data_IF_893547850089
#
_entry.id   IF_893547850089
#
_cell.length_a   1.000
_cell.length_b   1.000
_cell.length_c   1.000
_cell.angle_alpha   90.00
_cell.angle_beta   90.00
_cell.angle_gamma   90.00
#
_symmetry.space_group_name_H-M   'P 1'
#
loop_
_entity.id
_entity.type
_entity.pdbx_description
1 polymer ?
#
# COMPACT_ATOMS: atom_id res chain seq x y z
N UNK A 1 2.69 13.61 -43.59
CA UNK A 1 2.65 12.63 -42.59
C UNK A 1 3.03 12.82 -41.29
N UNK A 2 2.20 13.71 -40.68
CA UNK A 2 3.15 13.97 -39.15
C UNK A 2 2.26 12.50 -37.97
N UNK A 3 3.95 11.65 -38.13
CA UNK A 3 3.54 10.56 -37.02
C UNK A 3 2.95 10.99 -35.77
N UNK A 4 2.12 10.15 -35.59
CA UNK A 4 1.32 9.73 -34.33
C UNK A 4 2.59 9.07 -33.13
N UNK A 5 3.42 10.22 -32.57
CA UNK A 5 4.04 9.99 -31.51
C UNK A 5 2.85 9.55 -30.01
N UNK A 6 2.91 8.33 -30.48
CA UNK A 6 1.47 7.49 -29.00
C UNK A 6 2.30 7.89 -27.63
N UNK A 7 1.84 8.38 -27.21
CA UNK A 7 2.52 9.13 -26.13
C UNK A 7 2.32 8.37 -25.09
N UNK A 8 3.20 7.92 -24.18
CA UNK A 8 3.76 6.65 -23.67
C UNK A 8 2.55 6.71 -21.93
N UNK A 9 1.98 5.33 -22.39
CA UNK A 9 1.11 5.24 -20.97
C UNK A 9 1.70 5.65 -20.08
N UNK A 10 0.45 6.78 -19.10
CA UNK A 10 0.84 7.37 -17.92
C UNK A 10 1.07 6.30 -16.23
N UNK A 11 0.96 5.02 -16.50
CA UNK A 11 1.12 4.06 -16.23
C UNK A 11 2.47 3.59 -15.75
N UNK A 12 3.03 3.55 -17.38
CA UNK A 12 4.48 3.12 -17.13
C UNK A 12 5.12 4.51 -16.88
N UNK A 13 5.24 5.65 -17.37
CA UNK A 13 5.43 6.83 -16.89
C UNK A 13 5.62 6.82 -15.39
N UNK A 14 4.37 6.39 -14.50
CA UNK A 14 4.26 6.53 -13.16
C UNK A 14 5.12 5.68 -12.53
N UNK A 15 5.24 4.48 -12.88
CA UNK A 15 5.73 3.39 -12.81
C UNK A 15 7.60 3.82 -12.37
N UNK A 16 8.21 4.33 -14.20
CA UNK A 16 9.27 4.58 -13.84
C UNK A 16 9.60 5.35 -12.92
N UNK A 17 8.94 6.78 -12.71
CA UNK A 17 9.24 8.03 -11.99
C UNK A 17 9.27 8.13 -10.48
N UNK A 18 8.51 6.62 -10.09
CA UNK A 18 9.16 5.80 -9.01
C UNK A 18 9.72 5.22 -8.21
N UNK A 19 10.08 4.52 -9.52
CA UNK A 19 10.85 3.33 -9.24
C UNK A 19 12.16 3.13 -7.93
N UNK A 20 12.63 4.40 -8.39
CA UNK A 20 14.13 4.92 -7.41
C UNK A 20 13.13 4.44 -5.77
N UNK A 21 12.22 5.16 -5.60
CA UNK A 21 11.95 5.57 -4.05
C UNK A 21 11.36 3.86 -3.85
N UNK A 22 10.24 3.69 -4.77
CA UNK A 22 9.86 1.93 -4.47
C UNK A 22 11.39 1.01 -4.17
N UNK A 23 12.31 1.07 -4.45
CA UNK A 23 13.21 -0.18 -4.72
C UNK A 23 14.32 0.64 -2.99
N UNK A 24 14.38 1.77 -2.24
CA UNK A 24 14.49 2.35 -1.43
C UNK A 24 13.26 2.06 0.31
N UNK A 25 12.54 1.71 -0.49
CA UNK A 25 11.09 1.35 0.53
C UNK A 25 11.86 -0.51 0.47
N UNK A 26 11.68 -0.71 -0.23
CA UNK A 26 12.02 -2.69 -0.39
C UNK A 26 12.89 -2.97 0.36
N UNK A 27 14.50 -2.18 0.52
CA UNK A 27 15.18 -2.63 0.44
C UNK A 27 16.10 -1.83 2.14
N UNK A 28 14.84 -1.12 3.07
CA UNK A 28 14.25 -0.95 4.11
C UNK A 28 14.85 -2.25 5.00
N UNK A 29 16.05 -2.08 6.10
CA UNK A 29 16.52 -3.12 7.15
C UNK A 29 15.47 -3.91 7.86
N UNK A 30 14.25 -3.39 7.85
CA UNK A 30 12.66 -3.90 8.84
C UNK A 30 12.58 -5.00 7.72
N UNK A 31 12.36 -4.69 6.38
CA UNK A 31 11.89 -5.52 5.37
C UNK A 31 12.89 -6.43 5.33
N UNK A 32 13.72 -6.76 4.91
CA UNK A 32 14.97 -7.59 4.65
C UNK A 32 14.91 -8.08 5.90
N UNK A 33 14.89 -7.70 7.40
CA UNK A 33 14.54 -8.38 8.62
C UNK A 33 13.55 -9.53 9.01
N UNK A 34 12.70 -8.78 8.39
CA UNK A 34 11.08 -9.42 8.19
C UNK A 34 11.12 -11.06 7.44
N UNK A 35 11.40 -10.65 6.32
CA UNK A 35 12.12 -11.72 4.63
C UNK A 35 12.63 -12.63 5.42
N UNK A 36 13.63 -12.36 6.20
CA UNK A 36 14.94 -13.34 6.49
C UNK A 36 14.56 -14.12 7.95
N UNK A 37 13.42 -13.43 8.53
CA UNK A 37 12.73 -14.45 9.44
C UNK A 37 12.97 -14.40 10.64
N UNK A 38 14.41 -13.01 11.08
CA UNK A 38 14.74 -12.93 12.14
C UNK A 38 13.65 -12.13 12.82
N UNK A 39 12.64 -11.32 12.53
CA UNK A 39 11.50 -10.41 13.35
C UNK A 39 10.55 -11.53 13.91
N UNK A 40 10.00 -12.43 13.59
CA UNK A 40 8.80 -13.55 12.95
C UNK A 40 7.66 -12.98 13.21
N UNK A 41 6.79 -13.67 13.80
CA UNK A 41 5.57 -12.83 14.24
C UNK A 41 5.21 -11.76 14.70
N UNK A 42 6.11 -11.25 15.63
CA UNK A 42 6.50 -9.91 16.41
C UNK A 42 6.56 -8.57 15.37
N UNK A 43 7.31 -8.47 14.48
CA UNK A 43 7.82 -7.77 13.27
C UNK A 43 6.41 -7.33 12.54
N UNK A 44 5.73 -8.68 12.04
CA UNK A 44 4.62 -8.94 11.24
C UNK A 44 3.39 -8.18 12.10
N UNK A 45 3.18 -8.28 13.19
CA UNK A 45 2.12 -7.73 14.24
C UNK A 45 2.86 -6.27 14.48
N UNK A 46 3.85 -6.12 14.28
CA UNK A 46 4.37 -4.26 14.51
C UNK A 46 3.97 -3.52 13.15
N UNK A 47 4.28 -4.16 12.13
CA UNK A 47 3.75 -3.61 10.52
C UNK A 47 2.24 -3.88 10.40
N UNK A 48 1.65 -4.88 10.26
CA UNK A 48 0.03 -4.86 10.51
C UNK A 48 -0.23 -3.79 11.78
N UNK A 49 -0.05 -3.14 12.54
CA UNK A 49 -0.46 -1.99 13.46
C UNK A 49 -0.40 -1.16 13.02
N UNK A 50 1.30 -0.49 12.07
CA UNK A 50 1.17 0.42 11.35
C UNK A 50 0.25 0.50 10.18
N UNK A 51 0.00 -0.34 9.58
CA UNK A 51 -0.74 -0.90 8.52
C UNK A 51 -2.27 0.00 8.89
N UNK A 52 -2.79 -0.34 9.52
CA UNK A 52 -4.17 -0.33 10.27
C UNK A 52 -4.68 0.85 10.52
N UNK A 53 -3.46 1.90 10.74
CA UNK A 53 -3.65 3.49 10.65
C UNK A 53 -3.65 3.81 9.35
N UNK A 54 -2.51 3.37 8.44
CA UNK A 54 -2.79 3.78 7.16
C UNK A 54 -3.96 3.48 6.34
N UNK A 55 -4.35 2.17 6.49
CA UNK A 55 -5.95 2.55 5.77
C UNK A 55 -6.77 2.73 6.02
N UNK A 56 -6.69 3.10 8.04
CA UNK A 56 -8.46 3.69 8.21
C UNK A 56 -8.42 5.19 7.67
N UNK A 57 -7.04 5.60 7.21
CA UNK A 57 -7.14 7.29 6.36
C UNK A 57 -7.03 7.13 4.78
N UNK A 58 -6.60 5.94 4.24
CA UNK A 58 -6.40 5.42 3.27
C UNK A 58 -8.35 4.88 2.97
N UNK A 59 -8.66 4.09 3.20
CA UNK A 59 -10.42 3.79 3.01
C UNK A 59 -11.17 4.40 3.43
N UNK A 60 -11.07 5.89 4.55
CA UNK A 60 -11.87 6.62 4.50
C UNK A 60 -11.71 7.62 3.76
N UNK A 61 -10.65 7.71 2.87
CA UNK A 61 -10.21 8.37 1.64
C UNK A 61 -11.50 8.26 0.67
N UNK A 62 -11.08 6.71 0.09
CA UNK A 62 -11.94 6.00 -0.86
C UNK A 62 -13.45 6.21 -0.40
N UNK A 63 -14.02 6.31 0.66
CA UNK A 63 -15.59 6.45 0.60
C UNK A 63 -15.44 7.92 0.53
N UNK A 64 -14.82 9.07 0.68
CA UNK A 64 -15.15 10.33 0.25
C UNK A 64 -14.93 10.75 -1.63
N UNK A 65 -13.92 10.12 -1.85
CA UNK A 65 -14.10 9.53 -3.42
C UNK A 65 -14.79 8.87 -4.50
N UNK A 66 -15.20 8.30 -3.66
CA UNK A 66 -16.47 7.11 -4.36
C UNK A 66 -17.25 7.53 -5.38
N UNK A 67 -17.92 8.88 -5.19
CA UNK A 67 -19.00 9.23 -6.04
C UNK A 67 -18.00 10.40 -7.23
N UNK A 68 -16.45 10.18 -7.11
CA UNK A 68 -15.91 11.54 -8.29
C UNK A 68 -15.42 10.76 -9.28
N UNK A 69 -15.74 11.49 -10.40
CA UNK A 69 -15.93 10.97 -11.84
C UNK A 69 -14.61 10.79 -12.54
N UNK A 70 -13.57 10.95 -11.31
CA UNK A 70 -12.10 10.83 -11.93
C UNK A 70 -11.52 9.74 -11.02
N UNK A 71 -11.38 9.92 -9.56
CA UNK A 71 -11.08 8.91 -8.83
C UNK A 71 -11.90 8.14 -7.97
N UNK A 72 -13.09 8.17 -8.29
CA UNK A 72 -14.47 7.23 -8.34
C UNK A 72 -14.12 5.75 -8.61
N UNK A 73 -13.60 5.32 -10.38
CA UNK A 73 -13.27 4.32 -10.76
C UNK A 73 -12.13 3.91 -10.21
N UNK A 74 -11.49 4.07 -9.13
CA UNK A 74 -10.12 3.62 -8.22
C UNK A 74 -10.84 2.89 -7.23
N UNK A 75 -11.90 3.13 -6.70
CA UNK A 75 -12.84 3.14 -5.64
C UNK A 75 -13.26 1.29 -5.86
N UNK A 76 -12.20 0.07 -5.94
CA UNK A 76 -13.09 -0.90 -6.39
C UNK A 76 -13.54 -1.92 -4.98
N UNK A 77 -14.44 -1.84 -5.06
CA UNK A 77 -15.10 -2.92 -3.84
C UNK A 77 -14.24 -4.35 -4.01
N UNK A 78 -13.96 -4.87 -2.73
CA UNK A 78 -12.83 -5.90 -2.25
C UNK A 78 -11.65 -5.38 -2.26
N UNK A 79 -11.15 -4.56 -2.23
CA UNK A 79 -9.71 -4.46 -2.17
C UNK A 79 -9.41 -3.71 -0.36
N UNK A 80 -10.43 -3.55 -0.01
CA UNK A 80 -10.62 -3.08 1.65
C UNK A 80 -9.39 -4.36 2.62
N UNK A 81 -8.58 -3.66 2.98
CA UNK A 81 -7.96 -4.14 4.22
C UNK A 81 -8.24 -4.44 5.35
N UNK A 82 -8.81 -3.38 6.05
CA UNK A 82 -8.75 -2.99 7.47
C UNK A 82 -9.90 -4.18 7.76
N UNK A 83 -10.54 -5.24 7.22
CA UNK A 83 -11.36 -6.31 7.88
C UNK A 83 -10.11 -7.58 8.01
N UNK A 84 -9.21 -7.67 7.30
CA UNK A 84 -7.98 -8.80 6.62
C UNK A 84 -7.17 -8.14 8.57
N UNK A 85 -7.10 -6.72 8.27
CA UNK A 85 -5.82 -6.40 9.49
C UNK A 85 -6.41 -6.30 10.97
N UNK A 86 -7.75 -6.50 11.04
CA UNK A 86 -8.53 -6.37 12.56
C UNK A 86 -8.36 -7.98 12.21
N UNK A 87 -8.45 -8.66 11.74
CA UNK A 87 -8.44 -10.17 12.27
C UNK A 87 -7.06 -10.81 12.67
N UNK A 88 -5.91 -10.22 11.89
CA UNK A 88 -4.55 -9.99 11.91
C UNK A 88 -4.24 -9.77 13.26
N UNK A 89 -4.55 -8.82 13.55
CA UNK A 89 -4.30 -7.86 15.12
C UNK A 89 -4.31 -8.63 15.81
N UNK A 90 -5.73 -9.09 16.00
CA UNK A 90 -6.48 -9.93 17.06
C UNK A 90 -6.04 -11.11 17.20
N UNK A 91 -5.32 -12.20 16.07
CA UNK A 91 -4.66 -13.30 16.30
C UNK A 91 -2.88 -12.54 16.33
N UNK A 92 -2.76 -11.81 16.03
CA UNK A 92 -0.76 -11.67 16.42
C UNK A 92 -0.78 -10.85 17.46
N UNK A 93 -1.63 -10.01 18.37
CA UNK A 93 -1.23 -9.40 19.66
C UNK A 93 -2.32 -9.82 20.47
N UNK A 94 -3.72 -9.82 20.28
CA UNK A 94 -4.80 -10.65 21.27
C UNK A 94 -5.89 -9.66 21.04
N UNK A 95 -6.52 -10.42 21.86
CA UNK A 95 -8.38 -9.44 22.05
C UNK A 95 -8.29 -8.03 22.10
N UNK A 96 -7.00 -7.54 23.01
CA UNK A 96 -6.89 -6.14 23.83
C UNK A 96 -6.00 -5.38 22.34
N UNK A 97 -5.73 -5.82 21.46
CA UNK A 97 -4.98 -5.42 20.45
C UNK A 97 -5.21 -3.82 20.08
N UNK A 98 -6.67 -3.21 20.14
CA UNK A 98 -7.09 -1.90 20.14
C UNK A 98 -6.55 -1.08 21.01
N UNK A 99 -6.47 -1.55 22.27
CA UNK A 99 -6.01 -0.65 23.59
C UNK A 99 -4.29 -0.79 23.54
N UNK A 100 -3.48 -1.73 22.72
CA UNK A 100 -1.82 -1.87 23.11
C UNK A 100 -1.39 -1.12 21.52
N UNK A 101 -2.00 -1.15 20.58
CA UNK A 101 -1.14 -0.80 19.17
C UNK A 101 -1.49 0.90 19.20
N UNK A 102 -0.29 1.33 18.98
CA UNK A 102 -0.11 2.88 18.45
C UNK A 102 0.51 3.21 17.27
N UNK A 103 -0.10 4.34 16.44
CA UNK A 103 1.08 4.34 15.81
C UNK A 103 2.34 5.30 15.86
N UNK A 104 3.23 5.12 15.29
CA UNK A 104 4.67 5.74 14.97
C UNK A 104 4.36 6.77 14.39
N UNK A 105 5.32 7.85 14.65
CA UNK A 105 5.07 9.76 14.24
C UNK A 105 5.37 9.38 12.89
N UNK A 106 5.81 8.63 11.96
CA UNK A 106 5.90 8.64 10.49
C UNK A 106 4.31 8.18 9.60
N UNK A 107 3.71 7.18 10.87
CA UNK A 107 2.76 6.44 10.79
C UNK A 107 1.14 7.41 10.98
N UNK A 108 1.57 8.56 11.71
CA UNK A 108 0.66 9.85 11.87
C UNK A 108 0.69 10.75 10.73
N UNK A 109 1.97 10.78 10.36
CA UNK A 109 2.50 11.96 9.66
C UNK A 109 1.70 11.04 8.00
N UNK A 110 2.00 9.90 8.09
CA UNK A 110 1.31 9.27 6.50
C UNK A 110 -0.16 9.37 6.54
N UNK A 111 -1.13 8.80 7.78
CA UNK A 111 -2.07 9.01 7.47
C UNK A 111 -2.75 10.67 7.62
N UNK A 112 -2.33 11.33 8.19
CA UNK A 112 -2.55 12.95 7.97
C UNK A 112 -2.18 13.17 6.17
N UNK A 113 -1.26 12.63 5.77
CA UNK A 113 -1.20 13.11 4.12
C UNK A 113 -2.27 12.73 3.52
N UNK A 114 -2.46 11.53 3.73
CA UNK A 114 -3.36 10.68 3.19
C UNK A 114 -4.76 12.07 3.23
N UNK A 115 -5.13 12.06 4.72
CA UNK A 115 -6.22 12.88 4.64
C UNK A 115 -6.49 14.14 4.06
N UNK A 116 -5.64 14.55 3.90
CA UNK A 116 -5.20 15.88 3.11
C UNK A 116 -5.00 16.01 1.95
N UNK A 117 -5.28 14.83 0.84
CA UNK A 117 -5.01 14.69 -0.59
C UNK A 117 -6.81 15.33 -0.82
N UNK A 118 -6.73 16.58 -1.03
CA UNK A 118 -7.98 16.94 -1.29
C UNK A 118 -7.98 16.84 -3.21
N UNK A 119 -6.97 16.42 -3.97
CA UNK A 119 -7.18 16.23 -5.48
C UNK A 119 -7.51 15.03 -5.92
N UNK A 120 -8.31 14.72 -6.52
CA UNK A 120 -8.09 13.10 -7.45
C UNK A 120 -6.80 12.34 -7.83
N UNK A 121 -6.27 13.34 -8.30
CA UNK A 121 -4.62 12.87 -8.55
C UNK A 121 -3.74 12.53 -7.39
N UNK A 122 -3.88 13.28 -6.17
CA UNK A 122 -3.61 13.42 -4.96
C UNK A 122 -4.44 11.50 -4.07
N UNK A 123 -5.31 11.57 -3.84
CA UNK A 123 -5.80 10.74 -3.74
C UNK A 123 -5.13 9.20 -4.52
N UNK A 124 -5.58 8.97 -5.68
CA UNK A 124 -5.11 7.81 -6.70
C UNK A 124 -3.87 7.62 -6.39
N UNK A 125 -2.40 8.42 -6.03
CA UNK A 125 -1.09 8.31 -6.23
C UNK A 125 -1.52 7.48 -4.49
N UNK A 126 -1.63 7.50 -3.34
CA UNK A 126 -2.00 6.71 -2.38
C UNK A 126 -2.12 5.23 -2.66
N UNK A 127 -3.60 5.45 -3.40
CA UNK A 127 -4.29 3.93 -3.39
C UNK A 127 -3.15 3.19 -4.54
N UNK A 128 -2.51 4.04 -5.42
CA UNK A 128 -1.69 3.39 -6.36
C UNK A 128 -0.24 2.87 -5.41
N UNK A 129 0.11 3.43 -4.63
CA UNK A 129 1.14 3.28 -3.97
C UNK A 129 0.52 1.87 -2.64
N UNK A 130 -0.07 1.92 -2.54
CA UNK A 130 -0.85 0.77 -1.37
C UNK A 130 -1.45 -0.36 -1.88
N UNK A 131 -2.28 -0.23 -2.79
CA UNK A 131 -3.04 -1.06 -3.36
C UNK A 131 -1.86 -2.52 -4.52
N UNK A 132 -1.53 -1.55 -5.08
CA UNK A 132 -0.61 -2.15 -6.30
C UNK A 132 0.89 -2.75 -5.33
N UNK A 133 1.39 -2.70 -4.82
CA UNK A 133 2.21 -2.88 -3.54
C UNK A 133 1.44 -4.06 -2.86
N UNK A 134 0.69 -3.83 -2.17
CA UNK A 134 -0.16 -5.35 -1.48
C UNK A 134 -0.11 -6.17 -2.45
N UNK A 135 -0.24 -6.64 -3.76
CA UNK A 135 -0.71 -7.33 -4.94
C UNK A 135 0.93 -7.99 -5.25
N UNK A 136 1.58 -7.15 -4.91
CA UNK A 136 2.96 -7.47 -5.68
C UNK A 136 3.91 -7.66 -4.40
N UNK A 137 4.56 -6.84 -3.70
CA UNK A 137 5.44 -7.14 -3.04
C UNK A 137 5.21 -7.40 -0.88
N UNK A 138 3.58 -7.26 -1.67
CA UNK A 138 2.77 -7.52 -0.19
C UNK A 138 2.74 -9.22 -0.20
N UNK A 139 2.49 -9.62 -1.42
CA UNK A 139 2.70 -11.03 -1.59
C UNK A 139 3.72 -11.93 -1.45
N UNK A 140 4.89 -10.70 -1.66
CA UNK A 140 6.36 -11.69 -1.08
C UNK A 140 6.38 -11.92 0.52
N UNK A 141 6.04 -11.00 1.18
CA UNK A 141 5.77 -10.90 2.49
C UNK A 141 4.76 -11.59 3.18
N UNK A 142 3.86 -12.12 2.65
CA UNK A 142 2.48 -13.16 2.82
C UNK A 142 2.99 -14.63 2.64
N UNK A 143 4.01 -15.24 1.23
CA UNK A 143 4.69 -15.95 1.00
C UNK A 143 5.48 -16.47 2.19
N UNK A 144 6.74 -15.69 2.54
CA UNK A 144 7.61 -15.91 3.58
C UNK A 144 7.23 -16.17 5.10
N UNK A 145 6.11 -15.31 5.26
CA UNK A 145 5.23 -15.68 6.66
C UNK A 145 4.87 -16.75 7.01
N UNK A 146 3.70 -17.38 5.58
CA UNK A 146 3.25 -18.70 5.75
C UNK A 146 4.47 -19.63 5.31
N UNK A 147 5.31 -19.30 5.00
CA UNK A 147 6.58 -20.66 5.06
C UNK A 147 7.43 -20.75 7.16
N UNK A 148 7.67 -19.76 7.35
CA UNK A 148 7.94 -19.71 8.65
C UNK A 148 7.17 -19.89 9.29
N UNK A 149 6.21 -19.34 9.70
CA UNK A 149 4.90 -19.72 10.52
C UNK A 149 3.28 -20.78 10.71
N UNK A 150 3.48 -20.88 9.05
CA UNK A 150 2.27 -21.30 8.61
C UNK A 150 0.99 -20.61 8.90
N UNK A 151 -0.36 -21.47 9.48
CA UNK A 151 -1.58 -20.86 9.90
C UNK A 151 -1.23 -19.85 11.17
N UNK A 152 -0.31 -20.20 11.69
CA UNK A 152 -0.19 -19.21 12.96
C UNK A 152 0.25 -17.28 12.30
N UNK A 153 0.56 -17.29 11.27
CA UNK A 153 1.21 -16.44 10.86
C UNK A 153 -0.23 -15.02 10.41
N UNK A 154 -1.32 -15.15 10.63
CA UNK A 154 -2.59 -14.43 10.06
C UNK A 154 -2.40 -13.51 9.21
N UNK A 155 -2.63 -13.85 8.06
CA UNK A 155 -2.33 -13.41 7.25
C UNK A 155 -3.85 -12.75 5.84
N UNK A 156 -4.80 -12.34 6.77
CA UNK A 156 -6.20 -11.79 6.27
C UNK A 156 -5.79 -10.59 5.42
N UNK A 157 -5.09 -9.82 5.93
CA UNK A 157 -4.67 -8.34 5.08
C UNK A 157 -4.18 -8.65 3.93
N UNK A 158 -3.51 -10.03 3.23
CA UNK A 158 -2.83 -10.37 2.04
C UNK A 158 -3.69 -11.38 1.23
N UNK A 159 -4.95 -11.27 1.88
CA UNK A 159 -5.81 -12.21 1.10
C UNK A 159 -6.91 -11.54 0.02
N UNK A 160 -6.58 -11.32 -0.95
CA UNK A 160 -7.53 -10.58 -2.10
C UNK A 160 -9.05 -10.76 -2.65
N UNK A 161 -9.12 -12.10 -1.99
CA UNK A 161 -10.40 -13.17 -2.07
C UNK A 161 -11.38 -12.56 -2.50
N UNK A 162 -11.85 -11.76 -2.03
CA UNK A 162 -13.23 -10.68 -2.21
C UNK A 162 -13.12 -10.10 -3.39
N UNK A 163 -11.90 -9.36 -3.80
CA UNK A 163 -11.23 -8.51 -5.17
C UNK A 163 -11.72 -9.75 -6.00
N UNK A 164 -11.06 -10.76 -5.84
CA UNK A 164 -10.96 -11.56 -7.34
C UNK A 164 -12.35 -12.42 -7.44
N UNK A 165 -13.38 -12.72 -6.71
CA UNK A 165 -14.91 -13.17 -6.43
C UNK A 165 -15.62 -11.82 -7.62
N UNK A 166 -15.27 -10.91 -7.71
CA UNK A 166 -15.82 -9.70 -8.60
C UNK A 166 -15.27 -10.25 -9.81
N UNK A 167 -15.10 -9.32 -10.91
CA UNK A 167 -14.76 -9.46 -12.21
C UNK A 167 -13.64 -9.51 -12.65
N UNK A 168 -12.18 -9.38 -11.64
CA UNK A 168 -11.43 -9.74 -11.54
C UNK A 168 -10.89 -11.06 -10.77
N UNK A 169 -10.28 -12.32 -11.64
CA UNK A 169 -9.82 -13.08 -10.98
C UNK A 169 -8.81 -13.47 -10.44
N UNK A 170 -7.73 -12.40 -10.33
CA UNK A 170 -6.33 -12.78 -10.17
C UNK A 170 -5.79 -11.27 -10.08
N UNK A 171 -4.21 -11.25 -9.25
CA UNK A 171 -3.25 -10.58 -9.18
C UNK A 171 -3.26 -9.32 -10.49
N UNK A 172 -2.59 -10.43 -11.56
CA UNK A 172 -2.25 -9.59 -13.07
C UNK A 172 -3.42 -9.19 -13.53
N UNK A 173 -4.91 -9.45 -13.26
CA UNK A 173 -6.11 -8.86 -13.81
C UNK A 173 -6.14 -7.55 -13.46
N UNK A 174 -6.10 -7.62 -11.61
CA UNK A 174 -6.26 -6.53 -11.24
C UNK A 174 -5.33 -5.32 -11.52
N UNK A 175 -3.86 -5.86 -11.77
CA UNK A 175 -3.15 -4.62 -11.89
C UNK A 175 -3.05 -4.09 -13.52
N UNK A 176 -3.50 -4.81 -14.27
CA UNK A 176 -3.24 -4.14 -15.65
C UNK A 176 -5.19 -3.62 -15.94
N UNK A 177 -6.25 -4.11 -14.75
CA UNK A 177 -6.94 -2.75 -14.95
C UNK A 177 -6.60 -1.40 -14.02
N UNK A 178 -6.12 -1.27 -13.44
CA UNK A 178 -5.68 -0.55 -12.57
C UNK A 178 -4.47 0.51 -13.21
N UNK A 179 -4.22 -0.43 -14.00
CA UNK A 179 -3.76 0.34 -15.21
C UNK A 179 -4.21 1.20 -16.34
N UNK A 180 -4.74 0.45 -16.73
CA UNK A 180 -5.84 0.85 -17.87
C UNK A 180 -7.01 1.76 -17.18
N UNK A 181 -7.13 1.98 -15.89
CA UNK A 181 -7.62 3.13 -15.36
C UNK A 181 -6.76 4.54 -15.56
N UNK A 182 -5.28 4.27 -14.84
CA UNK A 182 -4.21 4.97 -14.92
C UNK A 182 -4.29 5.89 -16.58
N UNK A 183 -4.38 5.08 -17.44
CA UNK A 183 -3.91 5.32 -18.98
C UNK A 183 -5.32 5.88 -19.42
N UNK A 184 -6.45 5.57 -18.63
CA UNK A 184 -8.02 6.16 -19.79
C UNK A 184 -8.33 7.42 -18.92
N UNK A 185 -7.74 7.58 -17.64
CA UNK A 185 -8.30 8.91 -16.52
C UNK A 185 -7.88 10.16 -17.62
N UNK A 186 -8.87 11.35 -17.43
CA UNK A 186 -8.41 12.23 -17.93
C UNK A 186 -7.86 13.60 -17.32
N UNK A 187 -6.47 12.87 -16.89
CA UNK A 187 -5.43 13.74 -16.62
C UNK A 187 -5.47 14.92 -16.75
N UNK A 188 -5.08 15.93 -17.23
CA UNK A 188 -3.61 17.27 -17.10
C UNK A 188 -3.29 17.01 -17.14
N UNK A 189 -1.98 17.40 -17.28
CA UNK A 189 -0.12 17.76 -17.39
C UNK A 189 0.19 18.14 -15.60
N UNK A 190 -0.61 18.85 -15.09
CA UNK A 190 -0.46 19.37 -13.84
C UNK A 190 -1.15 18.04 -12.78
N UNK A 191 -2.08 17.45 -12.81
CA UNK A 191 -2.49 16.12 -12.56
C UNK A 191 -1.40 14.82 -12.69
N UNK A 192 -0.93 14.75 -13.79
CA UNK A 192 0.28 13.98 -14.04
C UNK A 192 1.42 14.26 -13.24
N UNK A 193 1.83 15.53 -13.03
CA UNK A 193 2.87 16.12 -12.53
C UNK A 193 2.57 15.53 -10.84
N UNK A 194 1.65 16.16 -10.08
CA UNK A 194 1.29 16.12 -8.69
C UNK A 194 0.87 14.37 -8.31
N UNK A 195 0.53 13.66 -9.10
CA UNK A 195 0.59 12.33 -8.62
C UNK A 195 1.50 11.62 -8.83
N UNK A 196 2.94 12.21 -9.36
CA UNK A 196 4.01 11.29 -9.75
C UNK A 196 4.80 12.11 -8.37
N UNK A 197 4.65 13.22 -8.26
CA UNK A 197 5.26 13.40 -6.41
C UNK A 197 4.69 13.32 -5.20
N UNK A 198 3.14 12.85 -5.46
CA UNK A 198 2.39 12.27 -4.11
C UNK A 198 2.71 10.71 -3.86
N UNK A 199 3.60 10.58 -5.24
CA UNK A 199 3.33 8.84 -5.35
C UNK A 199 4.51 8.54 -4.42
N UNK A 200 5.69 9.47 -5.09
CA UNK A 200 7.32 9.55 -4.10
C UNK A 200 7.14 10.08 -3.18
N UNK A 201 6.36 10.83 -2.45
CA UNK A 201 6.25 11.00 -0.98
C UNK A 201 5.09 9.79 -0.13
N UNK A 202 4.41 9.33 -0.67
CA UNK A 202 3.80 7.95 -0.72
C UNK A 202 4.77 6.88 -0.45
N UNK A 203 6.08 6.39 -0.66
CA UNK A 203 7.21 5.60 -1.07
C UNK A 203 7.90 6.20 0.53
N UNK A 204 8.11 7.87 -0.07
CA UNK A 204 8.53 7.88 1.23
C UNK A 204 8.24 7.73 2.37
N UNK A 205 6.82 8.16 2.73
CA UNK A 205 6.48 7.69 4.04
C UNK A 205 6.55 5.96 4.66
N UNK A 206 6.34 4.99 3.68
CA UNK A 206 6.42 3.83 3.85
C UNK A 206 7.78 3.48 4.48
N UNK A 207 9.17 4.28 3.63
CA UNK A 207 10.10 3.79 4.01
C UNK A 207 10.65 4.57 5.78
N UNK A 208 9.65 5.48 5.73
CA UNK A 208 10.23 5.97 7.15
C UNK A 208 9.57 5.24 8.62
N UNK A 209 8.00 4.92 7.80
CA UNK A 209 7.62 3.98 9.09
C UNK A 209 8.39 2.43 8.79
N UNK A 210 9.22 2.37 7.95
CA UNK A 210 10.27 0.50 7.90
C UNK A 210 11.46 1.38 9.08
N UNK A 211 11.85 2.24 8.70
CA UNK A 211 12.94 2.98 9.52
C UNK A 211 12.76 3.38 11.11
N UNK A 212 11.40 4.00 11.15
CA UNK A 212 10.96 3.89 13.04
C UNK A 212 11.01 2.15 13.20
N UNK A 213 10.15 1.59 12.66
CA UNK A 213 10.07 0.22 12.78
C UNK A 213 11.78 -0.33 12.89
N UNK A 214 12.53 -0.59 12.38
CA UNK A 214 13.72 -0.75 12.75
C UNK A 214 14.04 -0.17 14.05
N UNK A 215 14.29 1.01 14.05
CA UNK A 215 14.63 1.48 15.45
C UNK A 215 14.04 1.22 16.63
N UNK A 216 12.71 0.84 16.70
CA UNK A 216 12.09 0.29 17.84
C UNK A 216 12.10 -0.95 18.17
N UNK A 217 12.48 -1.81 17.01
CA UNK A 217 13.20 -3.25 16.76
C UNK A 217 15.02 -3.46 17.65
N UNK A 218 15.27 -2.05 17.79
CA UNK A 218 16.82 -2.20 17.63
C UNK A 218 17.67 -2.94 16.56
N UNK A 219 17.08 -3.00 15.36
CA UNK A 219 17.29 -3.39 13.94
C UNK A 219 18.74 -2.19 13.34
N UNK A 220 18.76 -1.32 14.07
CA UNK A 220 20.03 -0.18 13.81
C UNK A 220 21.58 -0.61 13.51
N UNK A 221 21.53 -0.45 12.46
CA UNK A 221 23.32 -1.15 12.21
C UNK A 221 24.30 -0.79 13.34
N UNK A 222 25.07 -2.07 13.67
CA UNK A 222 26.08 -2.20 14.45
C UNK A 222 27.46 -1.29 13.57
#
# INVERSE_FOLDING_TARGET
>A
MTGQTVDEPFSIVLRRATAEQHDRAESAPFVAELLGGRLGLGGLAALAGQNLFVYTALESAAERWRDDPVAGPFVIDGLERLPGLRADLERLVGPSWSATVRPLPATLAYAERIRDARSAARFVAHHYTRYLGDVSGGQVIAAAMRRQHGDRAGLAFYDFGRLYAGPLRNPAEFRRHYRALLDAAPWTAADRAAMIDESREAFGYNRMIFDELAGDLGLDAA
#
